data_IF_422330382844
#
_entry.id   IF_422330382844
#
_cell.length_a   1.000
_cell.length_b   1.000
_cell.length_c   1.000
_cell.angle_alpha   90.00
_cell.angle_beta   90.00
_cell.angle_gamma   90.00
#
_symmetry.space_group_name_H-M   'P 1'
#
loop_
_entity.id
_entity.type
_entity.pdbx_description
1 polymer ?
#
# COMPACT_ATOMS: atom_id res chain seq x y z
N UNK A 1 4.88 -27.08 17.07
CA UNK A 1 4.96 -26.06 16.32
C UNK A 1 6.04 -24.97 16.50
N UNK A 2 6.06 -24.81 15.14
CA UNK A 2 7.91 -24.07 14.87
C UNK A 2 7.35 -22.59 14.57
N UNK A 3 8.77 -22.02 14.91
CA UNK A 3 9.09 -20.36 14.86
C UNK A 3 8.33 -20.44 12.87
N UNK A 4 8.87 -21.11 12.09
CA UNK A 4 8.02 -21.03 10.60
C UNK A 4 6.69 -21.04 10.53
N UNK A 5 5.91 -21.95 11.20
CA UNK A 5 4.69 -21.85 11.59
C UNK A 5 3.74 -21.03 11.53
N UNK A 6 4.53 -20.73 12.91
CA UNK A 6 4.08 -19.29 13.32
C UNK A 6 3.79 -17.88 12.76
N UNK A 7 4.90 -17.65 11.88
CA UNK A 7 4.95 -17.10 10.86
C UNK A 7 4.13 -16.95 9.59
N UNK A 8 3.93 -18.18 9.13
CA UNK A 8 2.82 -18.25 8.21
C UNK A 8 1.54 -18.21 8.84
N UNK A 9 0.92 -18.21 9.58
CA UNK A 9 -0.27 -18.40 10.54
C UNK A 9 -0.72 -17.22 10.91
N UNK A 10 0.46 -15.75 11.49
CA UNK A 10 0.47 -15.08 11.40
C UNK A 10 0.17 -13.99 9.88
N UNK A 11 1.40 -14.69 8.73
CA UNK A 11 0.89 -14.22 7.14
C UNK A 11 -0.46 -14.24 6.73
N UNK A 12 -0.73 -15.87 6.69
CA UNK A 12 -2.25 -15.92 6.85
C UNK A 12 -3.23 -15.33 7.42
N UNK A 13 -3.35 -14.72 8.79
CA UNK A 13 -4.41 -14.05 9.85
C UNK A 13 -3.91 -12.62 9.19
N UNK A 14 -3.03 -11.72 8.90
CA UNK A 14 -2.75 -10.72 7.92
C UNK A 14 -3.38 -10.49 6.85
N UNK A 15 -3.45 -11.53 6.04
CA UNK A 15 -4.14 -11.53 4.37
C UNK A 15 -5.96 -11.78 4.35
N UNK A 16 -6.12 -11.57 5.86
CA UNK A 16 -7.69 -12.15 5.68
C UNK A 16 -8.22 -11.28 6.85
N UNK A 17 -8.02 -9.90 6.70
CA UNK A 17 -8.74 -8.68 7.87
C UNK A 17 -9.74 -8.88 6.93
N UNK A 18 -10.74 -8.88 8.42
CA UNK A 18 -13.01 -9.29 8.06
C UNK A 18 -13.07 -7.82 7.31
N UNK A 19 -13.56 -7.81 5.81
CA UNK A 19 -13.38 -7.29 4.53
C UNK A 19 -14.34 -5.84 4.82
N UNK A 20 -14.48 -5.63 6.18
CA UNK A 20 -15.95 -4.31 6.21
C UNK A 20 -14.89 -3.84 7.60
N UNK A 21 -13.86 -2.96 7.41
CA UNK A 21 -12.94 -2.01 8.00
C UNK A 21 -14.35 -1.06 7.72
N UNK A 22 -15.57 -0.35 8.52
CA UNK A 22 -16.36 0.73 8.76
C UNK A 22 -15.45 1.79 8.37
N UNK A 23 -15.07 2.51 7.57
CA UNK A 23 -14.36 3.55 7.28
C UNK A 23 -15.61 4.51 7.20
N UNK A 24 -15.60 4.97 8.63
CA UNK A 24 -16.92 5.84 8.83
C UNK A 24 -16.30 7.77 8.26
N UNK A 25 -15.83 7.46 7.03
CA UNK A 25 -14.69 8.77 6.82
C UNK A 25 -14.95 8.87 5.09
N UNK A 26 -15.13 10.18 4.50
CA UNK A 26 -15.00 10.34 3.14
C UNK A 26 -13.92 9.80 2.16
N UNK A 27 -13.91 9.66 0.71
CA UNK A 27 -13.03 9.05 0.47
C UNK A 27 -11.62 9.62 0.59
N UNK A 28 -11.77 11.18 0.49
CA UNK A 28 -10.70 12.25 0.66
C UNK A 28 -9.48 11.96 2.06
N UNK A 29 -10.50 11.58 3.26
CA UNK A 29 -9.36 11.30 4.30
C UNK A 29 -8.92 10.31 4.24
N UNK A 30 -9.40 9.19 3.78
CA UNK A 30 -8.98 7.65 3.44
C UNK A 30 -8.45 8.02 2.65
N UNK A 31 -7.73 8.86 1.57
CA UNK A 31 -6.79 8.54 0.46
C UNK A 31 -5.98 9.68 1.17
N UNK A 32 -6.21 10.65 2.39
CA UNK A 32 -4.95 11.28 2.77
C UNK A 32 -4.48 10.22 3.93
N UNK A 33 -5.19 9.72 4.55
CA UNK A 33 -4.51 8.81 5.37
C UNK A 33 -3.59 7.59 4.42
N UNK A 34 -3.71 6.83 3.61
CA UNK A 34 -3.04 5.92 3.21
C UNK A 34 -2.02 6.60 2.51
N UNK A 35 -1.88 7.85 1.71
CA UNK A 35 -0.84 8.40 1.42
C UNK A 35 0.20 8.71 2.71
N UNK A 36 -0.24 9.61 3.59
CA UNK A 36 0.77 9.16 5.00
C UNK A 36 0.94 8.05 5.41
N UNK A 37 0.17 6.72 5.39
CA UNK A 37 1.32 5.71 5.75
C UNK A 37 2.25 5.48 4.88
N UNK A 38 1.61 5.28 3.90
CA UNK A 38 3.04 4.86 2.18
C UNK A 38 4.21 5.54 3.15
N UNK A 39 3.99 6.78 2.78
CA UNK A 39 5.10 8.24 3.52
C UNK A 39 5.68 7.39 4.73
N UNK A 40 5.06 7.59 5.34
CA UNK A 40 5.75 6.96 7.08
C UNK A 40 6.57 5.47 6.54
N UNK A 41 5.91 4.62 5.68
CA UNK A 41 6.74 3.70 5.44
C UNK A 41 7.79 3.46 4.60
N UNK A 42 7.84 4.28 3.92
CA UNK A 42 8.90 5.18 2.85
C UNK A 42 10.34 4.89 3.63
N UNK A 43 9.99 6.10 5.07
CA UNK A 43 10.85 6.27 5.71
C UNK A 43 11.26 5.31 7.05
N UNK A 44 10.36 4.79 7.43
CA UNK A 44 10.78 3.39 8.09
C UNK A 44 11.66 2.42 7.47
N UNK A 45 11.72 2.23 5.83
CA UNK A 45 12.28 1.34 5.43
C UNK A 45 13.53 1.87 5.07
N UNK A 46 13.60 2.96 4.66
CA UNK A 46 15.21 3.78 4.46
C UNK A 46 15.46 3.70 5.66
N UNK A 47 15.19 3.89 6.54
CA UNK A 47 15.93 3.62 8.16
C UNK A 47 16.55 2.46 8.30
N UNK A 48 15.63 1.13 7.88
CA UNK A 48 15.70 0.01 8.21
C UNK A 48 17.04 -0.62 7.15
N UNK A 49 17.13 -0.35 6.10
CA UNK A 49 18.52 -0.48 4.89
C UNK A 49 19.40 0.45 5.22
N UNK A 50 19.24 1.44 6.00
CA UNK A 50 20.73 2.54 6.32
C UNK A 50 22.22 1.64 6.40
N UNK A 51 23.21 2.14 6.22
CA UNK A 51 24.58 0.83 5.77
C UNK A 51 24.29 -0.16 5.33
N UNK A 52 23.19 -0.69 4.87
CA UNK A 52 23.44 -2.56 4.40
C UNK A 52 23.45 -2.30 2.82
N UNK A 53 23.85 -1.88 2.32
CA UNK A 53 24.18 -1.27 0.67
C UNK A 53 23.00 -1.46 0.26
N UNK A 54 21.78 -1.72 0.67
CA UNK A 54 20.30 -1.86 -0.05
C UNK A 54 20.38 -0.76 -0.23
N UNK A 55 20.37 -0.16 -1.94
CA UNK A 55 19.57 1.58 -2.02
C UNK A 55 17.84 1.42 -1.92
N UNK A 56 17.43 2.32 -0.83
CA UNK A 56 15.66 2.65 -1.51
C UNK A 56 15.57 3.56 -1.93
N UNK A 57 14.56 3.78 -3.16
CA UNK A 57 14.01 4.42 -4.33
C UNK A 57 13.19 4.76 -3.71
N UNK A 58 12.95 6.21 -3.45
CA UNK A 58 11.33 6.54 -3.26
C UNK A 58 10.86 7.32 -4.98
N UNK A 59 9.91 6.94 -5.46
CA UNK A 59 9.07 7.20 -6.24
C UNK A 59 7.64 7.89 -6.20
N UNK A 60 7.03 9.15 -6.53
CA UNK A 60 5.83 9.36 -7.00
C UNK A 60 5.31 8.86 -8.02
N UNK A 61 4.06 7.91 -7.55
CA UNK A 61 2.78 7.16 -8.76
C UNK A 61 1.65 7.84 -8.52
N UNK A 62 1.37 8.33 -9.93
CA UNK A 62 -0.19 8.72 -9.87
C UNK A 62 -1.24 7.12 -9.94
N UNK A 63 -1.93 7.34 -9.15
CA UNK A 63 -3.06 6.20 -9.02
C UNK A 63 -4.26 7.12 -9.44
N UNK A 64 -4.98 6.23 -10.47
CA UNK A 64 -6.34 6.16 -10.93
C UNK A 64 -7.16 5.19 -9.86
N UNK A 65 -7.77 5.41 -9.20
CA UNK A 65 -8.34 4.32 -8.00
C UNK A 65 -10.09 4.37 -8.45
N UNK A 66 -10.21 2.98 -8.52
CA UNK A 66 -11.23 2.29 -9.18
C UNK A 66 -12.12 2.07 -7.66
N UNK A 67 -11.47 1.39 -6.86
CA UNK A 67 -12.11 0.97 -5.82
C UNK A 67 -13.10 1.88 -4.90
N UNK A 68 -12.60 3.61 -5.17
CA UNK A 68 -13.59 4.34 -4.53
C UNK A 68 -14.92 4.36 -5.27
N UNK A 69 -15.19 3.66 -6.23
CA UNK A 69 -16.62 3.78 -6.76
C UNK A 69 -17.14 3.47 -6.20
N UNK A 70 -18.67 4.05 -5.85
CA UNK A 70 -19.58 3.90 -4.63
C UNK A 70 -19.59 3.43 -3.18
N UNK A 71 -18.00 3.79 -2.95
CA UNK A 71 -17.82 3.77 -1.77
C UNK A 71 -18.45 4.90 -0.31
N UNK A 72 -18.43 5.92 -0.99
CA UNK A 72 -19.56 7.02 -0.64
C UNK A 72 -20.14 7.88 -1.92
N UNK A 73 -21.34 8.44 -1.13
CA UNK A 73 -22.65 8.91 -2.12
C UNK A 73 -21.74 10.06 -3.18
N UNK A 74 -20.84 10.34 -3.15
CA UNK A 74 -19.59 11.39 -3.68
C UNK A 74 -18.99 10.77 -4.13
N UNK A 75 -18.21 9.70 -4.10
CA UNK A 75 -17.20 9.23 -4.58
C UNK A 75 -17.05 8.70 -5.92
N UNK A 76 -16.54 9.08 -7.21
CA UNK A 76 -15.86 9.00 -8.33
C UNK A 76 -14.78 7.81 -8.31
N UNK A 77 -14.61 8.01 -9.61
CA UNK A 77 -12.92 7.42 -9.51
C UNK A 77 -12.03 8.81 -8.73
N UNK A 78 -11.09 7.74 -7.77
CA UNK A 78 -10.58 8.91 -7.00
C UNK A 78 -9.12 8.93 -7.85
N UNK A 79 -8.41 10.27 -8.21
CA UNK A 79 -6.83 10.37 -8.71
C UNK A 79 -6.31 11.10 -7.92
N UNK A 80 -5.14 10.08 -7.70
CA UNK A 80 -4.39 10.96 -5.98
C UNK A 80 -2.54 10.74 -6.55
N UNK A 81 -1.49 11.09 -6.09
CA UNK A 81 -0.32 10.93 -6.00
C UNK A 81 -0.07 9.95 -4.51
N UNK A 82 0.84 8.87 -4.95
CA UNK A 82 1.21 7.67 -3.64
C UNK A 82 2.63 7.50 -3.81
N UNK A 83 3.24 7.81 -2.78
CA UNK A 83 4.71 6.85 -2.42
C UNK A 83 5.19 5.62 -3.13
N UNK A 84 5.63 5.05 -4.12
CA UNK A 84 5.99 4.19 -4.49
C UNK A 84 7.82 3.98 -3.98
N UNK A 85 7.84 2.42 -3.67
CA UNK A 85 9.30 2.22 -2.82
C UNK A 85 10.01 0.97 -3.99
N UNK A 86 11.35 1.27 -4.49
CA UNK A 86 12.11 0.07 -5.07
C UNK A 86 13.69 0.04 -3.75
N UNK A 87 13.55 -1.18 -3.62
CA UNK A 87 14.72 -1.81 -3.17
C UNK A 87 15.75 -2.41 -4.53
N UNK A 88 16.78 -1.93 -4.50
CA UNK A 88 17.67 -2.03 -4.84
C UNK A 88 19.29 -2.82 -4.23
N UNK A 89 19.68 -4.21 -5.16
CA UNK A 89 20.79 -4.31 -4.42
C UNK A 89 21.26 -4.71 -5.75
N UNK A 90 22.36 -4.41 -6.02
CA UNK A 90 22.98 -4.09 -7.34
C UNK A 90 22.32 -4.42 -8.45
N UNK A 91 22.28 -5.65 -9.26
CA UNK A 91 21.15 -5.11 -10.31
C UNK A 91 19.75 -6.53 -9.89
N UNK A 92 19.27 -6.57 -8.62
CA UNK A 92 18.39 -7.12 -8.46
C UNK A 92 17.62 -6.27 -7.83
N UNK A 93 16.28 -6.31 -7.95
CA UNK A 93 15.05 -5.46 -7.33
C UNK A 93 14.06 -5.58 -6.81
N UNK A 94 13.24 -5.36 -6.20
CA UNK A 94 12.04 -5.62 -5.32
C UNK A 94 11.31 -4.05 -5.26
N UNK A 95 9.67 -3.96 -6.05
CA UNK A 95 8.91 -3.22 -5.71
C UNK A 95 7.79 -3.45 -4.91
N UNK A 96 7.95 -2.33 -4.19
CA UNK A 96 6.84 -2.19 -3.17
C UNK A 96 6.07 -0.96 -3.54
N UNK A 97 4.82 -1.34 -4.30
CA UNK A 97 3.98 -0.06 -5.47
C UNK A 97 2.37 -0.53 -4.70
N UNK A 98 1.44 0.91 -4.15
CA UNK A 98 0.29 0.94 -3.36
C UNK A 98 -0.52 0.56 -5.02
N UNK A 99 -1.38 -0.35 -5.07
CA UNK A 99 -2.14 -0.47 -5.66
C UNK A 99 -3.66 0.38 -5.96
N UNK A 100 -4.25 0.11 -4.67
CA UNK A 100 -5.78 0.90 -4.56
C UNK A 100 -5.73 0.93 -2.74
N UNK A 101 -6.95 2.03 -2.96
CA UNK A 101 -7.39 2.17 -1.34
C UNK A 101 -8.21 0.97 -0.48
N UNK A 102 -9.28 0.40 -1.24
CA UNK A 102 -10.03 -0.88 -0.90
C UNK A 102 -9.95 -1.88 -1.58
N UNK A 103 -9.66 -3.09 -1.13
CA UNK A 103 -9.69 -4.49 -1.25
C UNK A 103 -10.66 -4.62 -2.01
N UNK A 104 -11.14 -3.84 -3.27
CA UNK A 104 -12.53 -4.19 -3.92
C UNK A 104 -12.32 -5.45 -4.80
N UNK A 105 -13.77 -5.72 -5.54
CA UNK A 105 -13.99 -6.52 -6.79
C UNK A 105 -13.52 -6.16 -7.74
N UNK A 106 -13.25 -4.81 -7.98
CA UNK A 106 -12.71 -4.06 -8.97
C UNK A 106 -11.39 -3.77 -9.16
N UNK A 107 -10.94 -4.67 -9.47
CA UNK A 107 -8.99 -4.49 -10.03
C UNK A 107 -9.05 -3.98 -11.05
N UNK A 108 -8.33 -2.66 -11.05
CA UNK A 108 -7.95 -2.06 -12.25
C UNK A 108 -7.18 -0.80 -11.70
N UNK A 109 -5.66 -0.90 -12.08
CA UNK A 109 -5.00 0.18 -12.46
C UNK A 109 -4.63 0.65 -14.05
N UNK A 110 -5.29 1.52 -14.27
CA UNK A 110 -5.07 2.26 -15.89
C UNK A 110 -3.19 2.65 -15.70
N UNK A 111 -2.57 2.47 -16.35
CA UNK A 111 -0.98 2.86 -16.47
C UNK A 111 -1.21 3.62 -18.15
#
# INVERSE_FOLDING_TARGET
MTARERFFKKLQQQQNPRRTAALDGSAAADIARFRQQMAALAQQISQWFDGTGIEVVISTRHLHDLSTLGYSLNSGICRYDIPAIRLQNGERSVNIVPQQLLDGVEKGIVT
#
